data_IF_984535891347
#
_entry.id   IF_984535891347
#
_cell.length_a   1.000
_cell.length_b   1.000
_cell.length_c   1.000
_cell.angle_alpha   90.00
_cell.angle_beta   90.00
_cell.angle_gamma   90.00
#
_symmetry.space_group_name_H-M   'P 1'
#
loop_
_entity.id
_entity.type
_entity.pdbx_description
1 polymer ?
#
# COMPACT_ATOMS: atom_id res chain seq x y z
N UNK A 1 79.35 30.58 -10.47
CA UNK A 1 79.84 29.31 -10.79
C UNK A 1 78.84 28.42 -10.33
N UNK A 2 78.45 27.33 -10.18
CA UNK A 2 77.50 26.32 -10.67
C UNK A 2 76.12 26.43 -11.03
N UNK A 3 76.39 25.52 -12.05
CA UNK A 3 75.02 24.99 -13.07
C UNK A 3 74.17 24.27 -12.39
N UNK A 4 72.59 24.69 -11.88
CA UNK A 4 71.63 23.85 -11.31
C UNK A 4 71.10 22.69 -12.47
N UNK A 5 71.05 21.88 -12.78
CA UNK A 5 69.92 20.93 -13.42
C UNK A 5 68.60 20.74 -13.25
N UNK A 6 68.25 21.39 -14.12
CA UNK A 6 66.34 21.39 -13.98
C UNK A 6 65.94 20.12 -14.66
N UNK A 7 65.90 19.11 -13.81
CA UNK A 7 65.34 17.28 -13.97
C UNK A 7 63.71 18.10 -14.42
N UNK A 8 63.30 17.58 -15.39
CA UNK A 8 62.03 18.20 -16.10
C UNK A 8 61.21 16.52 -15.76
N UNK A 9 60.65 16.37 -14.85
CA UNK A 9 59.83 15.36 -14.16
C UNK A 9 58.36 15.31 -15.12
N UNK A 10 57.94 14.47 -16.26
CA UNK A 10 57.08 14.75 -17.07
C UNK A 10 56.32 13.56 -16.45
N UNK A 11 55.50 14.27 -15.28
CA UNK A 11 53.83 13.38 -14.67
C UNK A 11 52.95 12.91 -15.34
N UNK A 12 52.60 11.51 -16.04
CA UNK A 12 51.83 11.41 -17.40
C UNK A 12 50.59 10.69 -16.03
N UNK A 13 49.47 11.60 -16.20
CA UNK A 13 48.23 11.58 -15.77
C UNK A 13 47.62 10.82 -16.24
N UNK A 14 47.53 9.54 -16.17
CA UNK A 14 46.48 8.05 -16.86
C UNK A 14 44.95 8.72 -16.34
N UNK A 15 44.17 9.07 -16.63
CA UNK A 15 42.48 9.43 -16.41
C UNK A 15 42.38 8.35 -16.74
N UNK A 16 42.00 7.44 -15.57
CA UNK A 16 41.32 6.41 -15.45
C UNK A 16 39.84 7.22 -15.01
N UNK A 17 38.88 6.85 -16.26
CA UNK A 17 37.62 7.25 -16.45
C UNK A 17 36.98 6.25 -16.07
N UNK A 18 36.31 6.45 -14.65
CA UNK A 18 35.39 6.10 -13.74
C UNK A 18 33.82 5.79 -14.45
N UNK A 19 33.61 5.30 -15.48
CA UNK A 19 32.10 5.41 -16.13
C UNK A 19 31.26 4.96 -15.12
N UNK A 20 30.51 5.85 -14.50
CA UNK A 20 29.24 5.53 -13.82
C UNK A 20 28.55 5.31 -14.74
N UNK A 21 28.02 4.03 -14.92
CA UNK A 21 27.20 3.13 -15.50
C UNK A 21 25.71 3.52 -14.25
N UNK A 22 25.38 4.17 -14.86
CA UNK A 22 23.48 4.40 -14.51
C UNK A 22 22.79 3.43 -14.66
N UNK A 23 23.34 2.42 -13.58
CA UNK A 23 21.62 1.27 -13.67
C UNK A 23 20.38 1.92 -13.83
N UNK A 24 19.56 2.07 -14.88
CA UNK A 24 18.13 2.41 -14.65
C UNK A 24 17.99 1.19 -14.47
N UNK A 25 17.34 0.99 -12.81
CA UNK A 25 16.33 -0.07 -12.40
C UNK A 25 15.04 0.48 -12.99
N UNK A 26 14.47 -0.59 -13.54
CA UNK A 26 13.50 -0.57 -14.88
C UNK A 26 12.82 -1.48 -13.71
N UNK A 27 12.01 -0.53 -13.47
CA UNK A 27 10.78 -1.08 -12.46
C UNK A 27 9.90 -1.82 -12.97
N UNK A 28 9.70 -3.49 -12.70
CA UNK A 28 9.04 -4.18 -13.56
C UNK A 28 7.27 -3.79 -12.93
N UNK A 29 6.90 -3.16 -13.83
CA UNK A 29 5.55 -2.62 -13.80
C UNK A 29 4.61 -3.90 -13.55
N UNK A 30 4.13 -4.48 -12.62
CA UNK A 30 3.44 -5.74 -12.27
C UNK A 30 2.09 -5.28 -12.99
N UNK A 31 1.95 -6.02 -13.82
CA UNK A 31 0.43 -5.61 -14.78
C UNK A 31 -0.80 -5.39 -13.62
N UNK A 32 -1.37 -4.09 -13.30
CA UNK A 32 -2.60 -3.67 -12.69
C UNK A 32 -3.46 -4.62 -12.92
N UNK A 33 -3.74 -5.97 -12.48
CA UNK A 33 -4.78 -6.54 -12.20
C UNK A 33 -5.61 -5.55 -12.63
N UNK A 34 -6.85 -5.92 -13.52
CA UNK A 34 -7.73 -4.87 -13.83
C UNK A 34 -9.04 -5.04 -12.25
N UNK A 35 -9.14 -3.05 -11.95
CA UNK A 35 -9.08 -3.04 -10.99
C UNK A 35 -10.77 -3.29 -10.54
N UNK A 36 -11.55 -3.36 -12.03
CA UNK A 36 -12.70 -4.19 -11.85
C UNK A 36 -12.71 -5.49 -11.22
N UNK A 37 -11.83 -6.64 -11.34
CA UNK A 37 -12.21 -8.03 -11.06
C UNK A 37 -12.22 -8.14 -9.55
N UNK A 38 -11.58 -7.38 -8.64
CA UNK A 38 -11.66 -7.22 -7.15
C UNK A 38 -12.85 -6.65 -6.55
N UNK A 39 -13.81 -6.30 -7.23
CA UNK A 39 -14.87 -5.07 -6.97
C UNK A 39 -16.03 -6.14 -6.13
N UNK A 40 -16.00 -6.02 -4.88
CA UNK A 40 -16.74 -7.46 -4.53
C UNK A 40 -18.45 -7.03 -4.07
N UNK A 41 -18.62 -5.53 -4.32
CA UNK A 41 -19.04 -4.68 -4.69
C UNK A 41 -20.20 -4.41 -5.95
N UNK A 42 -19.56 -4.29 -7.31
CA UNK A 42 -19.90 -4.00 -8.18
C UNK A 42 -20.31 -5.55 -8.66
N UNK A 43 -19.76 -7.03 -8.26
CA UNK A 43 -19.97 -8.02 -8.61
C UNK A 43 -21.51 -8.35 -7.55
N UNK A 44 -22.40 -7.47 -7.01
CA UNK A 44 -23.40 -7.79 -6.39
C UNK A 44 -24.12 -6.90 -7.06
N UNK A 45 -23.79 -6.13 -8.05
CA UNK A 45 -24.54 -4.85 -8.93
C UNK A 45 -24.55 -3.14 -8.49
N UNK A 46 -23.47 -2.80 -7.52
CA UNK A 46 -23.62 -2.03 -7.08
C UNK A 46 -22.75 -0.96 -8.52
N UNK A 47 -23.32 0.36 -9.17
CA UNK A 47 -22.44 0.96 -9.80
C UNK A 47 -21.15 1.53 -8.76
N UNK A 48 -20.57 2.26 -9.42
CA UNK A 48 -19.01 2.57 -9.45
C UNK A 48 -19.65 3.86 -8.44
N UNK A 49 -20.49 4.81 -9.16
CA UNK A 49 -21.22 5.58 -8.59
C UNK A 49 -21.56 5.64 -7.02
N UNK A 50 -21.65 4.73 -6.68
CA UNK A 50 -22.65 4.49 -4.91
C UNK A 50 -21.73 5.10 -4.27
N UNK A 51 -20.33 4.78 -4.61
CA UNK A 51 -19.19 4.73 -3.96
C UNK A 51 -18.30 6.18 -3.76
N UNK A 52 -18.19 6.20 -5.61
CA UNK A 52 -17.27 7.29 -6.78
C UNK A 52 -18.15 8.57 -7.46
N UNK A 53 -18.32 9.66 -6.37
CA UNK A 53 -18.23 10.89 -6.84
C UNK A 53 -17.91 10.81 -8.32
N UNK A 54 -17.21 11.06 -8.98
CA UNK A 54 -16.64 10.49 -10.05
C UNK A 54 -15.91 9.42 -10.41
N UNK A 55 -16.11 8.46 -10.93
CA UNK A 55 -15.69 6.98 -11.68
C UNK A 55 -14.48 7.37 -12.48
N UNK A 56 -14.61 8.31 -12.79
CA UNK A 56 -13.84 8.45 -14.47
C UNK A 56 -12.37 9.25 -13.76
N UNK A 57 -12.56 9.92 -12.80
CA UNK A 57 -11.59 10.57 -11.74
C UNK A 57 -11.64 9.93 -10.53
N UNK A 58 -11.06 8.48 -10.26
CA UNK A 58 -12.03 7.64 -8.61
C UNK A 58 -10.77 8.65 -7.23
N UNK A 59 -11.55 8.93 -6.41
CA UNK A 59 -10.60 9.44 -5.32
C UNK A 59 -11.15 8.62 -3.92
N UNK A 60 -10.33 8.28 -3.23
CA UNK A 60 -10.30 7.45 -1.99
C UNK A 60 -11.81 7.44 -1.16
N UNK A 61 -12.43 6.40 -0.94
CA UNK A 61 -13.40 6.62 -0.60
C UNK A 61 -13.40 6.26 0.88
N UNK A 62 -13.91 7.85 2.04
CA UNK A 62 -14.23 7.73 3.03
C UNK A 62 -14.93 6.50 3.54
N UNK A 63 -14.82 6.52 5.43
CA UNK A 63 -15.20 5.24 6.07
C UNK A 63 -17.02 5.88 5.99
N UNK A 64 -17.08 6.90 6.10
CA UNK A 64 -18.71 7.70 5.90
C UNK A 64 -19.68 6.98 4.58
N UNK A 65 -18.82 6.55 3.68
CA UNK A 65 -19.55 6.37 2.73
C UNK A 65 -19.66 4.52 2.96
N UNK A 66 -18.95 3.96 3.74
CA UNK A 66 -19.29 2.44 4.02
C UNK A 66 -20.51 1.88 5.04
N UNK A 67 -20.26 3.30 6.01
CA UNK A 67 -21.43 2.78 6.87
C UNK A 67 -22.49 3.34 6.57
N UNK A 68 -23.31 4.17 5.48
CA UNK A 68 -24.03 4.28 4.85
C UNK A 68 -24.94 2.86 4.63
N UNK A 69 -24.59 2.11 4.95
CA UNK A 69 -24.61 0.21 4.51
C UNK A 69 -24.14 -0.75 5.28
N UNK A 70 -23.25 0.00 6.35
CA UNK A 70 -22.72 -1.57 7.29
C UNK A 70 -22.74 -0.53 8.24
N UNK A 71 -23.32 -0.82 9.34
CA UNK A 71 -23.69 0.22 10.42
C UNK A 71 -22.71 -1.31 11.26
N UNK A 72 -21.72 -0.42 12.16
CA UNK A 72 -20.41 -0.53 13.03
C UNK A 72 -20.90 -1.78 13.76
N UNK A 73 -22.01 -1.21 14.49
CA UNK A 73 -22.52 -2.12 15.65
C UNK A 73 -22.93 -3.39 15.16
N UNK A 74 -24.16 -3.60 13.79
CA UNK A 74 -24.00 -5.07 13.76
C UNK A 74 -23.39 -5.75 13.03
N UNK A 75 -22.06 -5.04 12.60
CA UNK A 75 -20.91 -5.66 12.32
C UNK A 75 -20.04 -6.50 13.72
N UNK A 76 -19.89 -5.52 14.48
CA UNK A 76 -19.05 -6.07 15.84
C UNK A 76 -20.00 -7.27 16.57
N UNK A 77 -21.48 -7.35 16.28
CA UNK A 77 -22.12 -8.72 17.10
C UNK A 77 -22.01 -9.73 16.16
N UNK A 78 -22.00 -9.27 14.64
CA UNK A 78 -21.54 -10.53 13.51
C UNK A 78 -20.47 -11.46 14.17
N UNK A 79 -19.08 -10.38 14.04
CA UNK A 79 -18.05 -11.08 14.53
C UNK A 79 -17.87 -10.95 16.13
N UNK A 80 -18.70 -10.94 17.14
CA UNK A 80 -18.61 -10.89 18.46
C UNK A 80 -17.77 -12.36 18.43
N UNK A 81 -17.89 -13.39 17.99
CA UNK A 81 -17.89 -14.76 18.26
C UNK A 81 -16.10 -15.24 17.40
N UNK A 82 -15.50 -14.17 16.65
CA UNK A 82 -14.14 -14.34 15.75
C UNK A 82 -12.68 -14.14 17.31
N UNK A 83 -12.24 -14.84 16.88
CA UNK A 83 -10.98 -15.40 17.86
C UNK A 83 -9.78 -14.70 16.71
N UNK A 84 -8.93 -14.51 17.62
CA UNK A 84 -8.49 -14.13 19.01
C UNK A 84 -9.30 -13.25 20.04
N UNK A 85 -9.52 -11.78 19.19
CA UNK A 85 -10.45 -10.83 19.50
C UNK A 85 -12.16 -10.10 18.21
N UNK A 86 -12.43 -9.54 18.90
CA UNK A 86 -13.56 -9.06 17.85
C UNK A 86 -12.99 -8.04 17.00
N UNK A 87 -12.53 -8.30 15.39
CA UNK A 87 -12.13 -6.97 14.67
C UNK A 87 -12.69 -5.98 14.91
N UNK A 88 -14.16 -5.71 15.15
CA UNK A 88 -15.12 -4.87 14.41
C UNK A 88 -15.36 -4.04 16.04
N UNK A 89 -14.99 -4.44 17.14
CA UNK A 89 -14.85 -3.97 18.69
C UNK A 89 -13.66 -4.09 19.11
N UNK A 90 -12.46 -3.84 19.10
CA UNK A 90 -11.38 -4.18 19.35
C UNK A 90 -10.79 -3.00 20.40
N UNK A 91 -10.16 -3.80 21.46
CA UNK A 91 -9.44 -3.06 22.70
C UNK A 91 -8.84 -1.34 21.76
N UNK A 92 -8.48 -1.41 21.03
CA UNK A 92 -7.40 -0.07 20.81
C UNK A 92 -8.59 0.88 19.82
N UNK A 93 -9.66 0.46 18.98
CA UNK A 93 -10.57 1.29 18.08
C UNK A 93 -11.62 1.49 18.37
N UNK A 94 -12.29 0.31 19.14
CA UNK A 94 -14.02 -0.05 19.35
C UNK A 94 -14.59 -0.36 17.95
N UNK A 95 -15.31 0.54 17.96
CA UNK A 95 -16.38 0.61 16.86
C UNK A 95 -16.05 1.41 15.74
N UNK A 96 -14.92 2.36 15.97
CA UNK A 96 -14.16 3.08 15.17
C UNK A 96 -12.85 3.04 14.52
N UNK A 97 -12.84 1.86 14.11
CA UNK A 97 -11.73 1.33 13.32
C UNK A 97 -12.36 1.74 11.86
N UNK A 98 -11.48 2.91 11.03
CA UNK A 98 -11.56 2.89 9.75
C UNK A 98 -11.33 1.39 8.83
N UNK A 99 -12.71 1.64 7.79
CA UNK A 99 -13.04 -0.06 6.94
C UNK A 99 -11.95 -0.02 6.22
N UNK A 100 -11.45 1.21 5.43
CA UNK A 100 -10.18 0.81 4.28
C UNK A 100 -8.73 0.53 5.64
N UNK A 101 -8.77 0.37 6.30
CA UNK A 101 -7.34 -0.25 7.33
C UNK A 101 -7.38 -1.70 6.69
N UNK A 102 -8.86 -2.15 6.83
CA UNK A 102 -8.35 -3.75 6.59
C UNK A 102 -9.11 -4.24 5.09
N UNK A 103 -10.29 -3.42 5.13
CA UNK A 103 -11.21 -3.69 3.90
C UNK A 103 -10.69 -3.28 2.27
N UNK A 104 -10.38 -4.14 1.36
CA UNK A 104 -10.38 -3.19 0.00
C UNK A 104 -10.87 -3.70 -0.87
N UNK A 105 -11.48 -2.88 -2.11
CA UNK A 105 -12.82 -3.11 -2.68
C UNK A 105 -11.94 -3.57 -4.23
N UNK A 106 -10.58 -2.82 -4.04
CA UNK A 106 -9.72 -3.09 -5.39
C UNK A 106 -8.74 -3.56 -5.30
N UNK A 107 -8.21 -4.15 -4.49
CA UNK A 107 -7.05 -5.00 -3.87
C UNK A 107 -7.80 -5.92 -3.22
N UNK A 108 -6.32 -6.94 -2.21
CA UNK A 108 -6.62 -7.85 -1.19
C UNK A 108 -7.15 -7.35 -0.12
N UNK A 109 -7.96 -7.60 0.64
CA UNK A 109 -7.92 -7.52 1.82
C UNK A 109 -6.85 -7.73 2.87
N UNK A 110 -6.26 -7.09 4.15
CA UNK A 110 -5.41 -7.25 5.02
C UNK A 110 -5.74 -6.72 6.21
N UNK A 111 -5.58 -7.75 7.26
CA UNK A 111 -6.02 -7.46 8.66
C UNK A 111 -4.64 -6.62 9.69
N UNK A 112 -4.87 -5.06 9.53
CA UNK A 112 -4.35 -4.15 9.97
C UNK A 112 -3.48 -4.70 11.77
N UNK A 113 -4.25 -6.14 12.44
CA UNK A 113 -3.84 -6.32 13.50
C UNK A 113 -2.47 -7.36 13.29
N UNK A 114 -2.15 -7.76 11.99
CA UNK A 114 -1.10 -8.45 12.21
C UNK A 114 -0.03 -7.74 11.93
N UNK A 115 0.40 -6.01 11.88
CA UNK A 115 1.34 -5.66 12.10
C UNK A 115 2.24 -5.35 13.48
N UNK A 116 0.41 -5.77 14.83
CA UNK A 116 1.61 -5.83 15.73
C UNK A 116 1.36 -6.94 15.93
N UNK A 117 0.11 -8.17 15.79
CA UNK A 117 -0.02 -9.72 16.41
C UNK A 117 0.25 -10.56 15.11
N UNK A 118 1.39 -10.77 14.89
CA UNK A 118 1.78 -11.37 13.81
C UNK A 118 0.95 -13.01 13.70
N UNK A 119 0.27 -13.41 15.36
CA UNK A 119 -0.30 -14.57 15.49
C UNK A 119 -1.82 -14.48 14.57
N UNK A 120 -2.50 -13.40 14.91
CA UNK A 120 -3.53 -13.19 14.52
C UNK A 120 -3.63 -13.15 13.10
N UNK A 121 -4.56 -14.53 13.01
CA UNK A 121 -4.56 -15.27 11.24
C UNK A 121 -6.29 -14.49 10.83
N UNK A 122 -6.86 -13.35 10.69
CA UNK A 122 -7.96 -12.99 10.27
C UNK A 122 -7.67 -13.07 8.83
N UNK A 123 -8.64 -13.92 8.51
CA UNK A 123 -9.34 -13.49 7.18
C UNK A 123 -10.28 -12.66 6.68
N UNK A 124 -9.82 -11.73 6.03
CA UNK A 124 -10.58 -10.23 5.83
C UNK A 124 -11.30 -10.48 4.64
N UNK A 125 -12.33 -10.45 4.47
CA UNK A 125 -13.60 -11.10 3.20
C UNK A 125 -13.44 -9.41 2.24
#
# INVERSE_FOLDING_TARGET
MRKSFFFFLVLLCAAVGFGAGAMAQKSKSTPATPVVAMDKHGAKGLPCQTCHANPKKPQPVAMDKCVTCHEPKALAQKTANVKPTNPHESRHYGLEADCNSCHHQHKPSESLCADCHPSFKFKVP
#
